data_IF_797321417910
#
_entry.id   IF_797321417910
#
_cell.length_a   1.000
_cell.length_b   1.000
_cell.length_c   1.000
_cell.angle_alpha   90.00
_cell.angle_beta   90.00
_cell.angle_gamma   90.00
#
_symmetry.space_group_name_H-M   'P 1'
#
loop_
_entity.id
_entity.type
_entity.pdbx_description
1 polymer ?
#
# COMPACT_ATOMS: atom_id res chain seq x y z
N UNK A 1 -9.81 29.92 -5.56
CA UNK A 1 -9.80 28.67 -5.08
C UNK A 1 -8.63 27.92 -5.64
N UNK A 2 -7.98 27.38 -4.82
CA UNK A 2 -7.08 26.48 -5.47
C UNK A 2 -8.03 25.02 -6.16
N UNK A 3 -7.41 24.49 -7.09
CA UNK A 3 -7.96 23.60 -7.96
C UNK A 3 -8.10 22.24 -6.75
N UNK A 4 -8.91 21.61 -7.55
CA UNK A 4 -9.78 20.47 -6.50
C UNK A 4 -8.68 19.36 -6.73
N UNK A 5 -8.56 18.42 -5.73
CA UNK A 5 -7.44 17.12 -6.08
C UNK A 5 -8.31 16.30 -6.92
N UNK A 6 -7.28 15.87 -7.96
CA UNK A 6 -7.99 15.05 -8.99
C UNK A 6 -6.91 13.71 -9.15
N UNK A 7 -5.95 13.64 -8.55
CA UNK A 7 -4.80 12.52 -8.43
C UNK A 7 -4.32 12.74 -7.03
N UNK A 8 -4.41 11.09 -6.34
CA UNK A 8 -4.07 10.53 -4.79
C UNK A 8 -2.97 9.87 -5.31
N UNK A 9 -1.82 9.35 -4.45
CA UNK A 9 -1.08 8.13 -4.30
C UNK A 9 -1.30 7.40 -3.25
N UNK A 10 -1.47 6.24 -3.28
CA UNK A 10 -1.64 5.31 -1.74
C UNK A 10 -0.42 4.43 -1.36
N UNK A 11 0.55 4.94 -1.13
CA UNK A 11 2.00 4.65 -0.74
C UNK A 11 1.92 3.59 -0.09
N UNK A 12 2.79 2.61 0.10
CA UNK A 12 3.41 1.18 0.77
C UNK A 12 4.49 0.27 0.45
N UNK A 13 4.95 -0.20 1.02
CA UNK A 13 5.75 -1.57 0.95
C UNK A 13 4.93 -2.47 -0.05
N UNK A 14 3.94 -3.25 0.60
CA UNK A 14 3.30 -3.76 -0.11
C UNK A 14 4.05 -5.42 -0.50
N UNK A 15 4.51 -5.68 0.70
CA UNK A 15 4.93 -7.23 1.13
C UNK A 15 4.33 -8.01 1.76
N UNK A 16 3.66 -8.97 1.51
CA UNK A 16 2.85 -8.38 -0.19
C UNK A 16 1.51 -7.62 0.21
N UNK A 17 0.93 -7.21 -0.99
CA UNK A 17 -0.52 -6.52 -1.02
C UNK A 17 -1.36 -7.43 -0.12
N UNK A 18 -2.45 -7.11 0.16
CA UNK A 18 -3.60 -7.74 1.24
C UNK A 18 -5.15 -7.28 0.76
N UNK A 19 -6.09 -7.94 1.25
CA UNK A 19 -7.00 -7.31 1.10
C UNK A 19 -7.27 -5.77 1.78
N UNK A 20 -6.55 -5.77 2.97
CA UNK A 20 -6.62 -4.31 3.47
C UNK A 20 -6.13 -3.75 3.06
N UNK A 21 -5.26 -3.67 2.03
CA UNK A 21 -4.62 -2.89 1.07
C UNK A 21 -5.40 -2.53 -0.03
N UNK A 22 -6.15 -3.44 -0.25
CA UNK A 22 -7.04 -3.44 -1.91
C UNK A 22 -8.63 -2.46 -1.30
N UNK A 23 -8.94 -2.31 -0.17
CA UNK A 23 -10.04 -1.89 0.21
C UNK A 23 -9.27 -0.08 0.41
N UNK A 24 -8.19 0.07 0.43
CA UNK A 24 -8.06 1.46 0.47
C UNK A 24 -7.57 2.01 -0.64
N UNK A 25 -6.88 1.19 -1.40
CA UNK A 25 -7.05 1.88 -3.17
C UNK A 25 -8.31 2.23 -3.50
N UNK A 26 -9.61 0.92 -2.96
CA UNK A 26 -11.09 0.97 -3.41
C UNK A 26 -11.58 2.22 -2.98
N UNK A 27 -11.49 2.64 -2.04
CA UNK A 27 -11.91 3.70 -1.52
C UNK A 27 -11.19 5.43 -1.89
N UNK A 28 -10.21 5.20 -2.06
CA UNK A 28 -9.53 6.26 -1.89
C UNK A 28 -9.72 6.21 -3.93
N UNK A 29 -10.50 5.52 -4.86
CA UNK A 29 -10.81 5.57 -6.34
C UNK A 29 -12.00 6.28 -6.20
N UNK A 30 -13.05 6.32 -4.93
CA UNK A 30 -14.17 6.64 -4.70
C UNK A 30 -14.42 8.22 -4.00
N UNK A 31 -13.15 8.16 -3.56
CA UNK A 31 -12.99 10.37 -3.16
C UNK A 31 -12.14 10.64 -4.50
N UNK A 32 -11.43 10.32 -4.97
CA UNK A 32 -10.21 10.97 -6.15
C UNK A 32 -10.56 9.79 -7.62
N UNK A 33 -10.61 10.91 -8.82
CA UNK A 33 -10.97 10.10 -10.05
C UNK A 33 -9.42 9.71 -10.56
N UNK A 34 -8.58 9.94 -10.00
CA UNK A 34 -7.36 9.09 -10.26
C UNK A 34 -6.30 9.10 -9.64
N UNK A 35 -5.92 7.55 -9.16
CA UNK A 35 -5.02 6.71 -8.04
C UNK A 35 -3.86 5.85 -8.44
N UNK A 36 -2.98 6.62 -7.57
CA UNK A 36 -2.05 5.51 -8.27
C UNK A 36 -1.00 4.96 -6.79
N UNK A 37 -0.68 3.74 -6.82
CA UNK A 37 -0.28 2.99 -5.88
C UNK A 37 1.27 3.02 -6.13
N UNK A 38 1.75 3.36 -4.86
CA UNK A 38 2.82 3.68 -4.89
C UNK A 38 3.86 2.67 -3.95
N UNK A 39 4.34 1.73 -4.53
CA UNK A 39 5.41 0.99 -4.29
C UNK A 39 6.71 1.01 -3.09
N UNK A 40 6.44 1.51 -2.47
CA UNK A 40 8.36 1.88 -1.90
C UNK A 40 9.29 0.66 -1.78
N UNK A 41 10.38 1.19 -2.13
CA UNK A 41 11.83 0.57 -2.06
C UNK A 41 12.07 0.70 -0.48
N UNK A 42 12.09 -0.56 -0.03
CA UNK A 42 12.37 -0.76 1.62
C UNK A 42 13.74 -1.35 1.46
N UNK A 43 14.20 -0.66 2.55
CA UNK A 43 15.50 -0.84 3.14
C UNK A 43 15.49 -2.42 4.08
N UNK A 44 13.91 -2.61 4.60
CA UNK A 44 13.71 -3.61 5.59
C UNK A 44 13.62 -2.91 6.93
N UNK A 45 12.75 -3.31 7.88
CA UNK A 45 12.83 -2.77 9.46
C UNK A 45 14.08 -3.46 9.88
N UNK A 46 14.97 -3.01 10.38
CA UNK A 46 16.37 -3.74 11.19
C UNK A 46 17.35 -3.70 9.98
N UNK A 47 17.35 -3.37 8.87
CA UNK A 47 18.35 -4.75 7.86
C UNK A 47 17.95 -5.70 7.06
N UNK A 48 16.47 -6.14 7.84
CA UNK A 48 16.16 -7.47 7.40
C UNK A 48 15.49 -6.95 5.82
N UNK A 49 15.78 -7.59 5.02
CA UNK A 49 15.03 -7.48 3.65
C UNK A 49 13.54 -7.57 3.32
N UNK A 50 12.42 -7.13 2.64
CA UNK A 50 11.64 -7.75 2.26
C UNK A 50 11.63 -9.38 1.48
N UNK A 51 10.14 -9.72 1.78
CA UNK A 51 10.04 -11.31 1.59
C UNK A 51 9.78 -11.72 -0.07
N UNK A 52 9.57 -10.23 -1.03
CA UNK A 52 9.42 -10.39 -2.22
C UNK A 52 10.57 -9.22 -2.75
N UNK A 53 11.06 -8.88 -3.75
CA UNK A 53 11.89 -7.73 -4.42
C UNK A 53 10.55 -6.84 -4.93
N UNK A 54 10.94 -5.78 -5.02
CA UNK A 54 10.50 -4.61 -5.48
C UNK A 54 9.72 -4.58 -6.80
N UNK A 55 10.10 -5.81 -8.27
CA UNK A 55 9.70 -5.86 -9.04
C UNK A 55 8.58 -6.92 -8.81
N UNK A 56 8.91 -8.30 -7.55
CA UNK A 56 7.58 -8.83 -7.60
C UNK A 56 6.35 -8.31 -6.87
N UNK A 57 7.18 -7.09 -5.79
CA UNK A 57 5.40 -6.56 -5.03
C UNK A 57 5.01 -5.23 -6.37
N UNK A 58 5.21 -4.72 -7.14
CA UNK A 58 4.72 -4.27 -8.08
C UNK A 58 4.02 -5.15 -8.97
N UNK A 59 4.59 -6.26 -9.66
CA UNK A 59 3.40 -7.45 -10.38
C UNK A 59 2.57 -7.89 -9.69
N UNK A 60 2.83 -8.54 -8.18
CA UNK A 60 1.75 -8.99 -7.21
C UNK A 60 0.39 -8.11 -6.97
N UNK A 61 1.05 -6.57 -6.78
CA UNK A 61 -0.23 -5.38 -6.77
C UNK A 61 -0.76 -5.12 -7.71
N UNK A 62 -0.49 -4.92 -8.73
CA UNK A 62 -1.03 -4.86 -10.41
C UNK A 62 -1.95 -5.88 -10.45
N UNK A 63 -1.40 -7.54 -10.24
CA UNK A 63 -2.48 -8.39 -10.65
C UNK A 63 -3.72 -8.44 -9.64
N UNK A 64 -3.57 -8.04 -8.08
CA UNK A 64 -3.85 -8.21 -7.07
C UNK A 64 -5.08 -7.00 -7.31
N UNK A 65 -4.71 -5.82 -7.95
CA UNK A 65 -5.77 -5.02 -8.27
C UNK A 65 -7.08 -5.18 -9.32
N UNK A 66 -6.30 -5.83 -10.24
CA UNK A 66 -6.83 -6.39 -11.45
C UNK A 66 -7.93 -7.56 -11.53
N UNK A 67 -7.57 -8.34 -10.42
CA UNK A 67 -8.34 -9.76 -9.90
C UNK A 67 -9.64 -8.74 -9.26
N UNK A 68 -9.26 -7.72 -8.64
CA UNK A 68 -10.71 -6.99 -7.84
C UNK A 68 -11.41 -5.97 -8.77
N UNK A 69 -11.09 -5.81 -9.89
CA UNK A 69 -11.65 -4.84 -10.89
C UNK A 69 -11.50 -3.29 -10.40
N UNK A 70 -10.23 -3.12 -10.37
CA UNK A 70 -9.81 -1.94 -10.30
C UNK A 70 -8.72 -1.81 -11.32
N UNK A 71 -8.98 -2.21 -12.62
CA UNK A 71 -8.04 -2.34 -13.37
C UNK A 71 -7.19 -0.92 -14.02
N UNK A 72 -8.12 0.00 -13.59
CA UNK A 72 -7.56 1.71 -13.92
C UNK A 72 -6.29 2.23 -12.96
N UNK A 73 -6.32 1.46 -11.89
CA UNK A 73 -5.28 1.86 -10.57
C UNK A 73 -3.87 1.61 -11.75
N UNK A 74 -3.25 2.58 -11.42
CA UNK A 74 -1.70 2.33 -11.39
C UNK A 74 -0.92 1.76 -10.84
N UNK A 75 0.29 1.25 -10.84
CA UNK A 75 0.84 1.11 -9.63
C UNK A 75 2.69 1.46 -10.41
N UNK A 76 3.23 1.80 -9.29
CA UNK A 76 4.77 2.38 -9.68
C UNK A 76 5.88 1.93 -8.52
N UNK A 77 6.70 1.53 -8.93
CA UNK A 77 7.76 1.62 -8.09
C UNK A 77 8.21 3.00 -7.42
N UNK A 78 8.59 3.36 -6.04
CA UNK A 78 9.27 3.86 -6.13
C UNK A 78 10.51 4.18 -5.14
N UNK A 79 11.64 5.10 -4.97
CA UNK A 79 12.67 5.48 -4.19
C UNK A 79 12.60 6.74 -4.05
N UNK A 80 13.57 6.92 -2.50
CA UNK A 80 13.48 7.96 -2.25
C UNK A 80 12.15 9.17 -1.13
N UNK A 81 11.97 10.21 -1.62
CA UNK A 81 10.89 10.60 -0.80
C UNK A 81 9.76 10.41 -1.89
N UNK A 82 8.76 10.32 -1.24
CA UNK A 82 7.09 10.67 -1.53
C UNK A 82 6.70 11.26 -2.22
N UNK A 83 7.40 12.60 -1.61
CA UNK A 83 6.83 14.29 -2.28
C UNK A 83 7.15 14.20 -3.43
N UNK A 84 8.44 13.85 -3.72
CA UNK A 84 9.18 13.96 -5.01
C UNK A 84 8.15 12.69 -6.21
N UNK A 85 7.74 12.08 -5.78
CA UNK A 85 7.01 11.08 -6.82
C UNK A 85 6.12 11.33 -6.84
N UNK A 86 5.36 12.51 -5.68
CA UNK A 86 3.75 13.18 -5.64
C UNK A 86 3.91 14.08 -7.13
N UNK A 87 4.85 15.05 -6.81
CA UNK A 87 5.10 15.94 -8.46
C UNK A 87 5.42 15.32 -9.21
N UNK A 88 6.10 14.24 -9.70
CA UNK A 88 6.10 13.55 -10.26
C UNK A 88 4.93 13.59 -11.28
N UNK A 89 4.23 12.60 -10.82
CA UNK A 89 3.00 11.92 -11.11
C UNK A 89 1.97 13.32 -10.68
N UNK A 90 1.59 14.55 -10.77
CA UNK A 90 0.77 15.46 -10.72
C UNK A 90 0.12 15.18 -9.42
N UNK A 91 0.28 14.38 -8.17
CA UNK A 91 -0.65 13.89 -7.33
C UNK A 91 -0.84 14.91 -6.09
N UNK A 92 -2.15 15.60 -5.92
CA UNK A 92 -2.46 16.45 -5.08
C UNK A 92 -2.10 16.72 -3.04
N UNK A 93 -2.51 14.52 -3.26
CA UNK A 93 -2.72 14.36 -2.13
C UNK A 93 -2.50 12.94 -1.76
N UNK A 94 -2.07 12.06 -0.64
CA UNK A 94 -1.79 10.85 0.12
C UNK A 94 -3.11 10.18 0.66
N UNK A 95 -3.46 8.81 0.23
CA UNK A 95 -4.38 8.42 1.01
C UNK A 95 -3.49 6.97 1.66
N UNK A 96 -3.65 7.18 2.92
CA UNK A 96 -3.40 6.18 4.06
C UNK A 96 -4.58 5.39 4.67
N UNK A 97 -4.57 4.27 4.93
CA UNK A 97 -5.32 3.81 5.79
C UNK A 97 -5.24 2.94 7.30
N UNK A 98 -6.11 3.69 8.23
CA UNK A 98 -5.79 3.77 9.34
C UNK A 98 -6.33 2.59 9.99
N UNK A 99 -5.90 1.31 10.69
CA UNK A 99 -6.04 0.31 11.36
C UNK A 99 -6.76 0.36 12.88
N UNK A 100 -5.81 1.08 13.55
CA UNK A 100 -5.33 1.17 15.00
C UNK A 100 -4.87 2.48 15.72
N UNK A 101 -4.74 2.77 16.64
CA UNK A 101 -4.77 3.89 17.28
C UNK A 101 -2.77 4.03 17.18
N UNK A 102 -1.98 2.88 17.20
CA UNK A 102 -0.75 3.07 17.32
C UNK A 102 -0.47 3.50 15.54
N UNK A 103 -1.06 3.20 14.64
CA UNK A 103 -0.86 3.10 13.19
C UNK A 103 -0.92 4.77 13.14
N UNK A 104 -1.59 5.73 13.77
CA UNK A 104 -1.72 6.83 14.07
C UNK A 104 -1.14 7.94 14.07
N UNK A 105 -0.29 7.29 15.01
CA UNK A 105 1.09 7.99 15.66
C UNK A 105 1.77 8.47 14.36
N UNK A 106 2.38 7.35 14.04
CA UNK A 106 3.41 7.03 12.72
C UNK A 106 2.94 7.52 11.72
N UNK A 107 1.54 7.42 11.48
CA UNK A 107 1.17 8.14 10.16
C UNK A 107 1.03 9.45 10.07
N UNK A 108 0.29 10.08 11.37
CA UNK A 108 0.68 11.59 11.49
C UNK A 108 1.68 12.23 11.32
N UNK A 109 3.29 11.67 12.09
CA UNK A 109 4.57 12.11 11.82
C UNK A 109 5.07 12.29 10.76
N UNK A 110 4.27 11.70 9.66
CA UNK A 110 4.93 11.15 8.31
C UNK A 110 3.72 12.17 7.66
N UNK A 111 3.13 12.50 7.84
CA UNK A 111 2.30 13.58 7.30
C UNK A 111 2.48 14.92 7.39
N UNK A 112 3.05 14.99 8.25
CA UNK A 112 3.87 16.48 9.24
C UNK A 112 5.16 16.59 8.39
N UNK A 113 6.14 15.18 8.04
CA UNK A 113 7.13 15.66 7.39
C UNK A 113 6.80 15.66 5.89
N UNK A 114 6.12 15.25 5.18
CA UNK A 114 5.61 15.50 3.98
C UNK A 114 4.99 16.97 3.87
N UNK A 115 4.43 17.29 4.87
CA UNK A 115 4.25 18.98 4.32
C UNK A 115 4.77 19.94 4.93
N UNK A 116 5.82 19.35 5.78
CA UNK A 116 7.00 20.06 5.70
C UNK A 116 8.00 20.29 4.88
N UNK A 117 8.17 18.73 3.74
CA UNK A 117 8.84 19.00 2.65
C UNK A 117 7.67 20.00 1.14
N UNK A 118 7.00 19.54 1.33
CA UNK A 118 5.42 20.23 0.55
C UNK A 118 4.40 20.28 1.13
N UNK A 119 4.42 21.54 1.03
CA UNK A 119 3.26 22.19 1.88
C UNK A 119 1.18 21.77 0.81
N UNK A 120 1.94 21.88 -0.22
CA UNK A 120 0.87 21.69 -1.56
C UNK A 120 0.51 19.75 -1.37
N UNK A 121 1.20 19.10 -1.13
CA UNK A 121 0.48 17.79 -0.70
C UNK A 121 -0.44 17.25 0.50
N UNK A 122 -1.73 17.32 0.20
CA UNK A 122 -2.32 16.56 1.23
C UNK A 122 -2.31 15.78 1.75
N UNK A 123 -2.15 15.40 3.13
CA UNK A 123 -2.37 13.75 3.61
C UNK A 123 -3.85 13.37 4.02
N UNK A 124 -4.42 12.61 3.63
CA UNK A 124 -6.19 11.77 3.46
C UNK A 124 -5.80 10.02 4.16
N UNK A 125 -6.99 10.48 5.84
CA UNK A 125 -6.14 9.03 6.02
C UNK A 125 -7.98 8.63 6.07
N UNK A 126 -8.24 7.41 6.09
CA UNK A 126 -9.27 5.77 5.80
C UNK A 126 -9.37 5.43 6.89
N UNK A 127 -10.39 4.81 7.33
CA UNK A 127 -10.88 3.90 8.25
C UNK A 127 -10.85 3.11 8.16
N UNK A 128 -9.82 2.03 7.49
CA UNK A 128 -9.83 0.56 7.52
C UNK A 128 -11.52 -0.26 7.43
N UNK A 129 -12.10 -1.00 7.03
CA UNK A 129 -12.75 -1.46 7.35
C UNK A 129 -13.16 -2.54 8.14
N UNK A 130 -13.30 -3.07 9.42
CA UNK A 130 -13.70 -3.79 10.44
C UNK A 130 -13.34 -5.16 9.96
N UNK A 131 -13.12 -5.63 9.25
CA UNK A 131 -12.81 -6.95 8.74
C UNK A 131 -11.56 -6.71 8.73
N UNK A 132 -10.69 -6.13 8.13
CA UNK A 132 -9.74 -5.45 7.82
C UNK A 132 -9.20 -4.76 9.11
N UNK A 133 -9.47 -4.83 10.49
CA UNK A 133 -8.65 -3.72 11.53
C UNK A 133 -7.59 -4.33 11.95
N UNK A 134 -7.05 -5.57 11.76
CA UNK A 134 -6.10 -6.50 12.64
C UNK A 134 -5.60 -7.28 11.28
N UNK A 135 -5.81 -6.69 9.85
CA UNK A 135 -4.89 -7.76 8.92
C UNK A 135 -3.63 -6.60 8.24
N UNK A 136 -2.49 -6.99 8.44
CA UNK A 136 -1.22 -6.52 8.34
C UNK A 136 -0.21 -7.77 6.91
N UNK A 137 0.42 -7.20 6.36
CA UNK A 137 1.21 -8.25 5.68
C UNK A 137 2.61 -8.85 6.34
N UNK A 138 2.82 -8.20 7.63
CA UNK A 138 3.40 -8.98 8.99
C UNK A 138 3.18 -9.91 9.36
N UNK A 139 1.72 -10.27 9.59
CA UNK A 139 0.85 -11.31 10.15
C UNK A 139 0.58 -12.26 9.12
N UNK A 140 0.03 -11.81 7.66
CA UNK A 140 0.13 -12.69 6.52
C UNK A 140 1.48 -13.51 6.29
N UNK A 141 2.71 -12.40 6.07
CA UNK A 141 3.71 -13.54 6.01
C UNK A 141 3.98 -14.92 7.19
N UNK A 142 3.80 -14.53 8.38
CA UNK A 142 4.01 -15.49 9.45
C UNK A 142 3.16 -16.25 9.55
N UNK A 143 2.08 -15.93 8.99
CA UNK A 143 0.83 -17.42 9.40
C UNK A 143 1.75 -18.27 7.87
N UNK A 144 1.91 -17.43 6.92
CA UNK A 144 2.25 -18.36 5.60
C UNK A 144 3.71 -19.18 5.72
N UNK A 145 4.36 -18.83 6.43
CA UNK A 145 5.80 -19.18 7.08
C UNK A 145 5.63 -20.55 7.67
N UNK A 146 4.48 -20.10 8.37
CA UNK A 146 4.13 -21.78 9.19
C UNK A 146 3.06 -22.59 8.44
N UNK A 147 3.14 -22.43 7.02
CA UNK A 147 2.39 -22.95 6.38
C UNK A 147 1.25 -23.12 6.36
N UNK A 148 0.45 -22.18 7.18
CA UNK A 148 -0.92 -21.91 7.61
C UNK A 148 -1.85 -21.11 6.50
N UNK A 149 -3.27 -21.04 6.24
CA UNK A 149 -4.09 -20.85 4.84
C UNK A 149 -4.11 -19.21 4.94
N UNK A 150 -3.82 -18.62 3.53
CA UNK A 150 -3.93 -16.96 3.69
C UNK A 150 -4.39 -16.60 2.88
N UNK A 151 -5.56 -17.74 2.15
CA UNK A 151 -6.31 -17.09 0.95
C UNK A 151 -8.11 -16.48 1.66
N UNK A 152 -8.11 -16.02 2.61
CA UNK A 152 -8.38 -14.87 3.36
C UNK A 152 -8.62 -13.81 3.58
N UNK A 153 -6.99 -13.75 3.33
CA UNK A 153 -6.72 -12.31 3.22
C UNK A 153 -5.75 -11.60 2.05
N UNK A 154 -5.56 -12.79 1.64
CA UNK A 154 -5.01 -12.20 -0.29
C UNK A 154 -5.35 -12.37 -1.11
N UNK A 155 -5.73 -11.76 -2.30
CA UNK A 155 -5.38 -12.67 -3.58
C UNK A 155 -4.99 -13.34 -4.02
N UNK A 156 -5.85 -14.37 -5.09
CA UNK A 156 -5.46 -15.68 -5.18
C UNK A 156 -3.71 -15.97 -5.63
N UNK A 157 -3.33 -15.04 -6.50
CA UNK A 157 -2.24 -14.70 -7.38
C UNK A 157 -0.87 -14.55 -6.14
N UNK A 158 -1.09 -13.90 -4.83
CA UNK A 158 -0.66 -13.59 -4.11
C UNK A 158 -0.37 -14.71 -2.73
N UNK A 159 -1.82 -15.46 -2.55
CA UNK A 159 -1.58 -16.72 -2.04
C UNK A 159 -0.67 -17.41 -2.77
N UNK A 160 -0.75 -17.93 -4.01
CA UNK A 160 0.05 -18.42 -4.69
C UNK A 160 1.59 -18.00 -4.51
N UNK A 161 2.04 -16.87 -4.89
CA UNK A 161 3.07 -16.52 -4.43
C UNK A 161 3.85 -16.76 -2.92
N UNK A 162 3.11 -16.32 -2.00
CA UNK A 162 3.69 -17.05 -0.75
C UNK A 162 3.70 -18.57 -0.38
N UNK A 163 3.22 -19.36 -1.10
CA UNK A 163 3.24 -20.74 -0.73
C UNK A 163 4.07 -21.20 -1.40
N UNK A 164 4.55 -20.68 -2.53
CA UNK A 164 5.85 -20.86 -3.30
C UNK A 164 7.35 -20.51 -3.05
N UNK A 165 7.28 -19.08 -2.33
CA UNK A 165 8.14 -18.59 -1.59
C UNK A 165 8.56 -19.44 -0.24
N UNK A 166 7.89 -19.68 0.60
CA UNK A 166 7.48 -20.43 1.72
C UNK A 166 7.25 -22.27 1.65
N UNK A 167 7.75 -22.89 0.75
CA UNK A 167 7.59 -23.97 0.36
C UNK A 167 9.05 -24.74 0.17
N UNK A 168 10.29 -23.74 0.52
CA UNK A 168 11.42 -24.35 0.64
C UNK A 168 12.33 -24.28 1.86
N UNK A 169 11.26 -23.86 2.77
CA UNK A 169 11.79 -23.73 4.14
C UNK A 169 11.22 -25.12 5.47
#
# INVERSE_FOLDING_TARGET
MPDPITHVLVPGTFDPITYGHVDVVRRARRICPQVTVAVAESLGKNGVGTTFSLDERVSLACEALLCEGLDDIQVVPFTGLLVDLAREVGAGAVVKGLRAMTDFEYELQQADLNYRLDADLESIFVMSSPQYGYLSSSVVRQIASFGGDVSEFVTPNVDAALKERFKER
#
